data_IF_294279453340
#
_entry.id   IF_294279453340
#
_cell.length_a   1.000
_cell.length_b   1.000
_cell.length_c   1.000
_cell.angle_alpha   90.00
_cell.angle_beta   90.00
_cell.angle_gamma   90.00
#
_symmetry.space_group_name_H-M   'P 1'
#
loop_
_entity.id
_entity.type
_entity.pdbx_description
1 polymer ?
#
# COMPACT_ATOMS: atom_id res chain seq x y z
N UNK A 1 43.13 -48.66 19.68
CA UNK A 1 41.98 -48.90 18.50
C UNK A 1 41.41 -47.79 18.75
N UNK A 2 41.49 -47.04 17.35
CA UNK A 2 40.30 -45.72 17.48
C UNK A 2 40.04 -45.69 15.83
N UNK A 3 38.58 -45.96 15.89
CA UNK A 3 37.45 -46.07 15.10
C UNK A 3 37.14 -45.16 14.52
N UNK A 4 37.90 -44.54 13.08
CA UNK A 4 37.38 -43.12 12.21
C UNK A 4 36.23 -43.60 11.47
N UNK A 5 34.98 -43.19 12.48
CA UNK A 5 33.90 -42.80 11.44
C UNK A 5 34.07 -42.09 10.17
N UNK A 6 34.15 -42.43 9.43
CA UNK A 6 33.99 -41.87 8.10
C UNK A 6 32.37 -41.15 7.87
N UNK A 7 32.42 -40.25 7.46
CA UNK A 7 31.05 -39.48 7.36
C UNK A 7 30.61 -39.79 5.98
N UNK A 8 29.57 -39.78 5.18
CA UNK A 8 28.98 -40.03 3.97
C UNK A 8 28.76 -39.11 3.26
N UNK A 9 30.10 -39.11 2.17
CA UNK A 9 30.04 -37.84 1.45
C UNK A 9 28.40 -38.43 0.25
N UNK A 10 27.42 -37.08 0.39
CA UNK A 10 26.41 -37.02 -0.15
C UNK A 10 26.96 -36.37 -1.81
N UNK A 11 27.14 -37.44 -3.26
CA UNK A 11 27.13 -36.65 -4.29
C UNK A 11 25.99 -35.87 -4.47
N UNK A 12 26.59 -34.80 -4.70
CA UNK A 12 26.25 -33.53 -5.95
C UNK A 12 24.89 -32.49 -5.61
N UNK A 13 24.85 -32.09 -4.69
CA UNK A 13 24.57 -30.65 -4.82
C UNK A 13 25.38 -29.95 -6.02
N UNK A 14 24.95 -29.88 -6.80
CA UNK A 14 25.29 -28.65 -8.05
C UNK A 14 24.38 -27.15 -7.85
N UNK A 15 25.45 -26.51 -6.99
CA UNK A 15 24.92 -25.33 -7.21
C UNK A 15 24.22 -24.79 -8.75
N UNK A 16 23.19 -24.55 -8.28
CA UNK A 16 22.50 -24.25 -9.64
C UNK A 16 23.77 -23.12 -9.98
N UNK A 17 24.32 -22.83 -11.07
CA UNK A 17 25.10 -22.17 -12.16
C UNK A 17 24.83 -20.72 -11.59
N UNK A 18 26.08 -20.13 -11.48
CA UNK A 18 25.75 -18.71 -10.51
C UNK A 18 24.65 -17.95 -11.85
N UNK A 19 23.72 -17.19 -11.89
CA UNK A 19 23.10 -16.03 -12.65
C UNK A 19 24.22 -15.07 -13.00
N UNK A 20 23.92 -15.58 -14.22
CA UNK A 20 25.21 -14.54 -15.70
C UNK A 20 24.64 -12.84 -14.50
N UNK A 21 26.08 -12.88 -14.06
CA UNK A 21 26.07 -11.31 -13.08
C UNK A 21 25.64 -10.30 -13.74
N UNK A 22 25.59 -10.25 -15.05
CA UNK A 22 24.44 -9.24 -15.74
C UNK A 22 23.15 -9.29 -15.90
N UNK A 23 22.23 -10.34 -16.07
CA UNK A 23 21.43 -10.71 -15.76
C UNK A 23 20.84 -9.98 -14.10
N UNK A 24 21.62 -10.11 -13.12
CA UNK A 24 21.17 -9.94 -11.91
C UNK A 24 21.08 -8.23 -11.52
N UNK A 25 22.12 -7.60 -12.17
CA UNK A 25 22.59 -6.39 -12.51
C UNK A 25 21.10 -6.03 -13.01
N UNK A 26 20.66 -6.45 -14.41
CA UNK A 26 19.74 -5.44 -14.83
C UNK A 26 17.87 -5.92 -13.88
N UNK A 27 17.95 -6.91 -13.40
CA UNK A 27 16.70 -6.98 -12.65
C UNK A 27 16.92 -6.37 -11.53
N UNK A 28 18.17 -6.33 -10.96
CA UNK A 28 18.14 -4.89 -9.51
C UNK A 28 17.72 -3.51 -10.38
N UNK A 29 18.01 -3.06 -11.32
CA UNK A 29 18.08 -2.25 -11.63
C UNK A 29 16.99 -1.75 -12.20
N UNK A 30 16.10 -2.65 -13.25
CA UNK A 30 14.80 -2.70 -12.99
C UNK A 30 13.93 -2.41 -11.59
N UNK A 31 13.97 -3.10 -9.87
CA UNK A 31 13.27 -3.27 -9.24
C UNK A 31 13.72 -1.50 -8.52
N UNK A 32 14.90 -0.89 -8.71
CA UNK A 32 15.36 -0.05 -8.41
C UNK A 32 13.94 1.20 -9.35
N UNK A 33 14.14 1.30 -10.45
CA UNK A 33 13.78 2.10 -11.70
C UNK A 33 12.29 1.98 -11.13
N UNK A 34 11.43 0.87 -11.20
CA UNK A 34 9.89 0.49 -11.00
C UNK A 34 9.39 1.16 -9.43
N UNK A 35 10.51 1.22 -8.49
CA UNK A 35 10.57 1.75 -7.25
C UNK A 35 10.62 3.06 -7.20
N UNK A 36 11.75 3.78 -7.48
CA UNK A 36 11.51 5.97 -7.80
C UNK A 36 9.87 5.89 -9.32
N UNK A 37 9.57 5.17 -9.86
CA UNK A 37 8.77 5.52 -10.93
C UNK A 37 7.21 5.57 -9.99
N UNK A 38 7.30 4.23 -8.92
CA UNK A 38 5.67 3.78 -8.92
C UNK A 38 5.28 5.02 -8.17
N UNK A 39 5.73 6.43 -7.57
CA UNK A 39 4.68 7.59 -7.79
C UNK A 39 4.49 8.64 -8.54
N UNK A 40 5.18 7.95 -9.60
CA UNK A 40 5.08 8.95 -10.74
C UNK A 40 3.40 8.63 -11.61
N UNK A 41 2.80 9.78 -11.49
CA UNK A 41 1.10 9.65 -12.13
C UNK A 41 1.19 10.48 -13.30
N UNK A 42 0.60 10.11 -14.25
CA UNK A 42 0.14 10.98 -15.36
C UNK A 42 -1.43 11.64 -15.28
N UNK A 43 -1.86 12.73 -14.78
CA UNK A 43 -3.69 12.75 -14.23
C UNK A 43 -4.20 12.72 -15.63
N UNK A 44 -3.68 13.16 -16.75
CA UNK A 44 -4.37 13.30 -18.26
C UNK A 44 -4.62 11.85 -18.63
N UNK A 45 -4.02 11.10 -18.57
CA UNK A 45 -4.24 9.62 -19.03
C UNK A 45 -5.37 8.48 -18.76
N UNK A 46 -5.57 7.83 -19.46
CA UNK A 46 -6.64 7.11 -19.65
C UNK A 46 -6.41 6.24 -18.89
N UNK A 47 -7.75 6.18 -17.51
CA UNK A 47 -7.24 4.78 -16.32
C UNK A 47 -5.80 5.31 -15.17
N UNK A 48 -5.62 7.11 -15.23
CA UNK A 48 -4.93 7.48 -14.26
C UNK A 48 -3.19 6.66 -14.82
N UNK A 49 -2.94 6.78 -16.11
CA UNK A 49 -1.65 5.66 -16.36
C UNK A 49 -0.34 6.36 -15.57
N UNK A 50 0.44 5.51 -15.27
CA UNK A 50 1.91 6.35 -15.31
C UNK A 50 2.82 6.08 -16.32
N UNK A 51 4.02 7.16 -15.93
CA UNK A 51 5.30 6.38 -16.71
C UNK A 51 5.83 4.77 -16.57
N UNK A 52 5.97 4.55 -15.30
CA UNK A 52 5.98 3.19 -15.02
C UNK A 52 5.29 2.00 -16.03
N UNK A 53 3.56 2.45 -16.23
CA UNK A 53 3.30 1.30 -16.96
C UNK A 53 3.78 1.07 -18.37
N UNK A 54 4.24 1.70 -18.83
CA UNK A 54 5.52 1.46 -20.28
C UNK A 54 6.75 1.17 -19.66
N UNK A 55 7.47 1.20 -18.92
CA UNK A 55 8.35 0.28 -18.16
C UNK A 55 7.68 -1.45 -17.93
N UNK A 56 6.69 -1.00 -17.00
CA UNK A 56 6.20 -2.89 -16.73
C UNK A 56 5.67 -3.29 -17.89
N UNK A 57 5.11 -2.31 -18.89
CA UNK A 57 4.55 -3.70 -20.32
C UNK A 57 5.70 -4.27 -20.89
N UNK A 58 6.98 -3.19 -20.83
CA UNK A 58 8.28 -4.18 -21.73
C UNK A 58 8.54 -5.20 -20.60
N UNK A 59 8.55 -4.97 -19.31
CA UNK A 59 9.54 -5.88 -18.61
C UNK A 59 8.05 -7.28 -18.15
N UNK A 60 6.94 -6.73 -18.44
CA UNK A 60 5.80 -7.74 -18.47
C UNK A 60 6.33 -9.02 -20.06
N UNK A 61 6.38 -8.34 -20.93
CA UNK A 61 6.46 -9.22 -22.05
C UNK A 61 8.18 -9.55 -21.80
N UNK A 62 9.50 -8.71 -21.85
CA UNK A 62 10.53 -9.52 -21.70
C UNK A 62 10.60 -10.91 -20.68
N UNK A 63 9.45 -10.84 -19.33
CA UNK A 63 9.64 -11.67 -18.41
C UNK A 63 8.80 -13.61 -19.30
N UNK A 64 7.46 -13.07 -19.86
CA UNK A 64 7.08 -13.52 -20.31
C UNK A 64 8.13 -14.16 -21.56
N UNK A 65 8.39 -13.78 -22.22
CA UNK A 65 9.37 -13.88 -23.61
C UNK A 65 10.91 -14.78 -22.97
N UNK A 66 11.39 -14.68 -21.99
CA UNK A 66 12.71 -15.17 -21.23
C UNK A 66 12.60 -16.08 -20.35
N UNK A 67 11.28 -15.99 -19.36
CA UNK A 67 11.39 -16.73 -18.10
C UNK A 67 10.05 -18.00 -18.02
N UNK A 68 8.68 -17.40 -18.93
CA UNK A 68 7.83 -18.26 -18.92
C UNK A 68 7.77 -19.24 -20.02
N UNK A 69 7.65 -19.13 -21.67
CA UNK A 69 7.66 -19.63 -22.56
C UNK A 69 9.19 -20.53 -22.26
N UNK A 70 9.76 -20.20 -22.04
CA UNK A 70 11.19 -20.94 -22.16
C UNK A 70 10.97 -22.39 -20.51
N UNK A 71 10.19 -22.60 -20.20
CA UNK A 71 9.84 -23.26 -18.96
C UNK A 71 10.70 -23.62 -17.69
N UNK A 72 11.67 -22.35 -18.02
CA UNK A 72 12.98 -22.42 -17.38
C UNK A 72 13.53 -22.96 -15.91
N UNK A 73 12.38 -22.01 -15.41
CA UNK A 73 11.71 -21.87 -14.17
C UNK A 73 10.30 -22.06 -13.31
N UNK A 74 10.10 -22.48 -12.40
CA UNK A 74 8.71 -22.41 -11.86
C UNK A 74 8.13 -21.05 -11.41
N UNK A 75 7.18 -20.70 -11.68
CA UNK A 75 6.95 -19.73 -11.54
C UNK A 75 6.06 -19.14 -9.92
N UNK A 76 6.53 -18.49 -9.48
CA UNK A 76 5.93 -17.90 -8.30
C UNK A 76 4.73 -17.12 -8.36
N UNK A 77 3.33 -17.60 -8.08
CA UNK A 77 2.22 -16.79 -8.43
C UNK A 77 1.06 -16.75 -7.00
N UNK A 78 2.23 -16.29 -6.24
CA UNK A 78 0.97 -15.98 -5.19
C UNK A 78 -0.35 -15.38 -5.59
N UNK A 79 -1.25 -15.51 -4.43
CA UNK A 79 -2.93 -14.57 -4.29
C UNK A 79 -3.69 -15.41 -5.88
N UNK A 80 -3.27 -16.07 -5.97
CA UNK A 80 -4.18 -16.33 -7.47
C UNK A 80 -5.72 -16.86 -7.68
N UNK A 81 -5.42 -17.74 -6.14
CA UNK A 81 -6.98 -18.19 -5.19
C UNK A 81 -7.89 -16.69 -5.46
N UNK A 82 -7.74 -15.15 -4.41
CA UNK A 82 -8.33 -14.27 -4.34
C UNK A 82 -8.49 -13.48 -5.76
N UNK A 83 -7.62 -13.88 -6.65
CA UNK A 83 -7.26 -12.67 -8.13
C UNK A 83 -8.34 -13.64 -8.85
N UNK A 84 -8.56 -14.92 -8.88
CA UNK A 84 -9.51 -15.77 -9.66
C UNK A 84 -10.97 -15.47 -9.31
N UNK A 85 -11.15 -15.22 -8.21
CA UNK A 85 -12.79 -14.60 -7.67
C UNK A 85 -12.53 -13.30 -8.18
N UNK A 86 -12.18 -12.55 -7.99
CA UNK A 86 -11.97 -10.90 -7.93
C UNK A 86 -12.17 -11.22 -10.12
N UNK A 87 -11.38 -11.74 -10.82
CA UNK A 87 -11.79 -12.08 -11.89
C UNK A 87 -13.57 -12.21 -12.77
N UNK A 88 -13.67 -13.55 -12.24
CA UNK A 88 -14.92 -14.51 -11.85
C UNK A 88 -15.80 -13.17 -11.81
N UNK A 89 -15.76 -12.47 -10.99
CA UNK A 89 -16.98 -11.83 -10.31
C UNK A 89 -16.78 -10.12 -11.23
N UNK A 90 -15.99 -9.96 -11.74
CA UNK A 90 -16.07 -8.82 -12.66
C UNK A 90 -16.73 -9.08 -14.56
N UNK A 91 -16.14 -10.60 -14.42
CA UNK A 91 -16.39 -11.10 -15.40
C UNK A 91 -18.36 -11.26 -15.47
N UNK A 92 -18.66 -12.15 -14.60
CA UNK A 92 -19.94 -11.65 -14.74
C UNK A 92 -20.25 -10.45 -14.58
N UNK A 93 -19.81 -9.66 -13.82
CA UNK A 93 -20.51 -8.01 -13.60
C UNK A 93 -21.04 -7.28 -14.78
N UNK A 94 -19.51 -7.73 -16.01
CA UNK A 94 -19.97 -7.54 -17.14
C UNK A 94 -20.80 -7.80 -18.09
N UNK A 95 -21.87 -8.43 -17.32
CA UNK A 95 -22.71 -8.85 -18.23
C UNK A 95 -23.69 -7.67 -18.33
N UNK A 96 -23.88 -6.79 -16.93
CA UNK A 96 -24.70 -5.41 -16.92
C UNK A 96 -24.09 -4.07 -16.89
N UNK A 97 -23.17 -4.21 -17.29
CA UNK A 97 -22.47 -3.21 -17.27
C UNK A 97 -22.83 -2.24 -18.23
N UNK A 98 -22.89 -0.69 -17.54
CA UNK A 98 -23.52 0.68 -18.61
C UNK A 98 -22.24 0.73 -19.70
N UNK A 99 -21.47 0.67 -19.35
CA UNK A 99 -20.44 1.03 -20.31
C UNK A 99 -19.20 -0.23 -20.28
N UNK A 100 -18.86 -0.98 -21.25
CA UNK A 100 -18.14 -2.21 -21.41
C UNK A 100 -16.93 -1.17 -21.77
N UNK A 101 -16.64 -0.46 -22.45
CA UNK A 101 -15.34 0.14 -22.45
C UNK A 101 -14.85 0.46 -21.28
N UNK A 102 -15.76 0.85 -19.80
CA UNK A 102 -14.76 1.09 -18.87
C UNK A 102 -14.66 -0.20 -18.11
N UNK A 103 -15.39 -0.92 -18.42
CA UNK A 103 -15.24 -2.56 -17.88
C UNK A 103 -14.01 -2.97 -18.51
N UNK A 104 -13.81 -2.66 -19.67
CA UNK A 104 -12.68 -3.63 -20.50
C UNK A 104 -11.45 -2.81 -20.12
N UNK A 105 -11.41 -1.50 -19.52
CA UNK A 105 -10.32 -0.85 -19.29
C UNK A 105 -9.95 -1.52 -18.02
N UNK A 106 -10.48 -1.58 -16.66
CA UNK A 106 -10.60 -1.52 -15.56
C UNK A 106 -10.15 -3.37 -15.58
N UNK A 107 -10.67 -4.55 -16.18
CA UNK A 107 -10.36 -5.56 -16.33
C UNK A 107 -8.57 -5.38 -16.42
N UNK A 108 -8.30 -5.10 -17.89
CA UNK A 108 -7.30 -4.62 -18.29
C UNK A 108 -6.13 -4.19 -17.08
N UNK A 109 -6.49 -3.33 -16.50
CA UNK A 109 -5.80 -2.62 -15.53
C UNK A 109 -5.49 -4.02 -14.30
N UNK A 110 -6.68 -4.49 -13.73
CA UNK A 110 -6.71 -5.54 -13.27
C UNK A 110 -5.45 -7.06 -13.30
N UNK A 111 -5.73 -7.09 -14.62
CA UNK A 111 -4.41 -8.12 -15.20
C UNK A 111 -3.10 -7.85 -15.31
N UNK A 112 -3.46 -6.41 -15.78
CA UNK A 112 -1.67 -5.22 -15.62
C UNK A 112 -0.95 -5.57 -14.38
N UNK A 113 -1.89 -5.27 -13.11
CA UNK A 113 -1.16 -5.19 -12.15
C UNK A 113 -0.60 -6.01 -11.36
N UNK A 114 -1.50 -7.28 -11.70
CA UNK A 114 -1.46 -8.71 -11.13
C UNK A 114 -0.24 -9.23 -11.45
N UNK A 115 -0.49 -8.88 -12.98
CA UNK A 115 0.80 -9.72 -14.04
C UNK A 115 2.50 -9.09 -13.57
N UNK A 116 2.24 -7.46 -13.44
CA UNK A 116 3.39 -6.86 -12.40
C UNK A 116 3.97 -7.22 -11.51
N UNK A 117 3.07 -7.44 -10.62
CA UNK A 117 2.94 -7.93 -9.23
C UNK A 117 3.61 -9.73 -9.47
N UNK A 118 3.13 -10.78 -10.07
CA UNK A 118 3.85 -11.77 -10.72
C UNK A 118 5.65 -11.21 -10.46
N UNK A 119 5.83 -10.16 -12.16
CA UNK A 119 7.29 -10.14 -12.39
C UNK A 119 7.79 -9.85 -11.16
N UNK A 120 7.38 -8.72 -10.37
CA UNK A 120 8.24 -8.48 -8.76
C UNK A 120 8.02 -9.36 -8.19
N UNK A 121 7.84 -10.47 -7.91
CA UNK A 121 7.77 -11.42 -6.89
C UNK A 121 8.60 -12.33 -6.78
N UNK A 122 8.63 -12.68 -8.46
CA UNK A 122 9.58 -13.51 -9.32
C UNK A 122 11.15 -13.20 -9.45
N UNK A 123 11.01 -11.54 -9.61
CA UNK A 123 12.16 -10.87 -9.17
C UNK A 123 13.26 -10.86 -7.94
N UNK A 124 12.16 -10.91 -7.09
CA UNK A 124 12.76 -10.45 -5.46
C UNK A 124 13.07 -12.04 -5.22
N UNK A 125 14.14 -11.91 -5.41
CA UNK A 125 15.23 -13.59 -5.13
C UNK A 125 15.87 -13.47 -3.50
N UNK A 126 16.45 -12.58 -2.88
CA UNK A 126 17.17 -12.92 -1.61
C UNK A 126 17.14 -11.12 -0.90
N UNK A 127 17.22 -11.57 0.27
CA UNK A 127 16.84 -10.06 1.71
C UNK A 127 17.72 -8.94 1.23
N UNK A 128 18.95 -9.20 0.22
CA UNK A 128 19.41 -7.84 -0.72
C UNK A 128 18.54 -7.60 -1.19
N UNK A 129 18.01 -8.12 -2.45
CA UNK A 129 16.89 -7.40 -2.81
C UNK A 129 15.38 -6.96 -2.05
N UNK A 130 15.20 -7.22 -1.47
CA UNK A 130 14.22 -7.01 -0.83
C UNK A 130 14.45 -5.43 0.02
N UNK A 131 16.25 -5.20 0.94
CA UNK A 131 16.53 -4.33 1.02
C UNK A 131 16.75 -3.06 -0.01
N UNK A 132 17.66 -3.70 -1.21
CA UNK A 132 16.98 -2.73 -1.95
C UNK A 132 16.15 -1.84 -2.34
N UNK A 133 15.38 -2.09 -2.56
CA UNK A 133 13.39 -2.07 -2.83
C UNK A 133 13.31 -1.23 -1.64
N UNK A 134 13.24 -1.44 -0.30
CA UNK A 134 12.64 -0.56 0.64
C UNK A 134 13.62 0.75 0.92
N UNK A 135 14.99 0.61 0.96
CA UNK A 135 16.01 1.54 0.81
C UNK A 135 15.68 2.59 -0.05
N UNK A 136 14.96 2.33 -1.85
CA UNK A 136 14.80 2.63 -3.02
C UNK A 136 13.32 3.57 -2.63
N UNK A 137 12.86 2.95 -1.61
CA UNK A 137 11.34 3.15 -1.63
C UNK A 137 11.65 4.31 -0.49
N UNK A 138 12.67 4.10 0.37
CA UNK A 138 12.67 5.55 1.98
C UNK A 138 13.01 6.81 0.88
N UNK A 139 13.84 6.38 -0.11
CA UNK A 139 14.26 7.98 -0.55
C UNK A 139 13.43 8.32 -1.72
N UNK A 140 12.88 7.80 -2.21
CA UNK A 140 11.89 8.25 -3.02
C UNK A 140 10.68 8.90 -2.50
N UNK A 141 10.42 8.22 -1.20
CA UNK A 141 9.20 9.04 -0.69
C UNK A 141 10.06 10.18 0.25
N UNK A 142 11.26 10.33 0.41
CA UNK A 142 11.90 11.75 0.36
C UNK A 142 11.63 12.66 -0.27
N UNK A 143 12.07 12.68 -1.87
CA UNK A 143 11.68 12.84 -2.68
C UNK A 143 10.51 14.07 -2.87
N UNK A 144 9.48 12.82 -3.00
CA UNK A 144 7.75 13.24 -2.96
C UNK A 144 7.16 13.81 -2.07
N UNK A 145 8.25 13.87 -0.96
CA UNK A 145 7.72 14.53 0.48
C UNK A 145 8.07 16.34 0.34
N UNK A 146 9.45 16.00 -0.24
CA UNK A 146 10.31 17.29 -0.59
C UNK A 146 9.43 17.91 -1.64
N UNK A 147 8.75 16.80 -2.48
CA UNK A 147 8.22 17.77 -3.78
C UNK A 147 6.91 18.61 -3.48
N UNK A 148 6.21 17.96 -2.49
CA UNK A 148 5.05 18.28 -1.93
C UNK A 148 5.35 19.03 -1.11
N UNK A 149 6.25 19.56 -0.29
CA UNK A 149 6.54 20.76 0.70
C UNK A 149 7.08 22.07 -0.04
N UNK A 150 7.75 21.40 -1.15
CA UNK A 150 7.98 22.76 -2.24
C UNK A 150 7.04 23.18 -2.79
N UNK A 151 5.62 22.67 -3.00
CA UNK A 151 4.44 22.91 -4.03
C UNK A 151 3.66 23.45 -3.11
N UNK A 152 3.86 23.42 -1.34
CA UNK A 152 2.74 23.92 -0.36
C UNK A 152 3.74 25.41 -0.59
N UNK A 153 4.79 25.46 -0.21
CA UNK A 153 5.81 26.59 -0.16
C UNK A 153 5.27 27.35 -1.26
N UNK A 154 5.80 27.11 -2.49
CA UNK A 154 5.57 27.87 -3.48
C UNK A 154 3.65 28.22 -3.48
N UNK A 155 2.69 27.40 -3.26
CA UNK A 155 1.52 27.80 -3.33
C UNK A 155 1.08 28.95 -2.32
N UNK A 156 2.06 29.11 -1.14
CA UNK A 156 1.58 29.98 0.28
C UNK A 156 2.51 30.79 0.39
N UNK A 157 3.41 31.52 -1.19
CA UNK A 157 4.15 32.47 -0.87
C UNK A 157 5.36 32.51 -0.07
N UNK A 158 5.65 31.15 0.50
CA UNK A 158 6.72 30.74 1.47
C UNK A 158 6.32 31.34 3.08
N UNK A 159 5.24 32.01 3.22
CA UNK A 159 4.77 32.67 4.70
C UNK A 159 4.67 31.46 5.77
N UNK A 160 5.06 31.61 6.87
CA UNK A 160 4.75 29.98 8.13
C UNK A 160 3.26 30.55 8.16
N UNK A 161 2.98 31.65 8.43
CA UNK A 161 1.51 32.10 8.95
C UNK A 161 0.85 31.53 7.70
N UNK A 162 1.01 31.49 6.53
CA UNK A 162 -0.15 31.32 5.22
C UNK A 162 0.56 29.53 5.11
N UNK A 163 0.75 28.95 5.53
CA UNK A 163 1.43 27.78 5.17
C UNK A 163 0.63 26.67 6.36
N UNK A 164 0.24 27.53 7.98
CA UNK A 164 -0.60 26.48 8.51
C UNK A 164 -2.34 27.07 8.33
N UNK A 165 -2.19 28.22 7.96
CA UNK A 165 -3.64 28.91 7.93
C UNK A 165 -4.29 28.70 6.15
N UNK A 166 -3.20 28.49 5.06
CA UNK A 166 -3.59 27.81 4.13
C UNK A 166 -5.15 27.32 3.42
N UNK A 167 -6.24 28.58 3.68
CA UNK A 167 -7.46 27.82 3.27
C UNK A 167 -7.00 26.77 1.35
N UNK A 168 -7.30 25.74 1.67
CA UNK A 168 -7.59 25.08 0.01
C UNK A 168 -6.46 24.16 -0.24
N UNK A 169 -5.14 24.51 0.23
CA UNK A 169 -3.57 24.46 -1.01
C UNK A 169 -3.66 22.76 0.44
N UNK A 170 -3.45 21.79 -1.07
CA UNK A 170 -3.40 20.19 -0.55
C UNK A 170 -2.25 19.98 -1.56
N UNK A 171 -1.13 19.75 -0.74
CA UNK A 171 -0.01 19.02 -1.72
C UNK A 171 -0.45 17.56 -2.18
N UNK A 172 -0.30 17.50 -3.92
CA UNK A 172 -0.32 16.11 -4.14
C UNK A 172 0.79 15.55 -4.84
N UNK A 173 2.18 16.21 -4.99
CA UNK A 173 3.31 16.12 -5.50
C UNK A 173 2.59 15.16 -6.60
N UNK A 174 4.08 14.41 -7.28
CA UNK A 174 3.66 13.65 -8.44
C UNK A 174 2.64 12.71 -8.65
N UNK A 175 2.02 12.29 -7.34
CA UNK A 175 0.48 11.52 -7.04
C UNK A 175 -0.42 12.22 -7.18
N UNK A 176 -0.54 13.96 -7.83
CA UNK A 176 -1.77 14.29 -8.09
C UNK A 176 -2.91 14.25 -7.43
N UNK A 177 -2.88 13.20 -6.29
CA UNK A 177 -4.10 13.72 -5.25
C UNK A 177 -3.82 13.45 -4.04
N UNK A 178 -3.89 14.30 -3.17
CA UNK A 178 -3.52 14.77 -1.89
C UNK A 178 -4.28 13.39 -0.64
N UNK A 179 -5.04 12.68 -1.33
CA UNK A 179 -5.43 11.25 -0.03
C UNK A 179 -4.45 9.83 -0.66
N UNK A 180 -3.90 9.82 -2.25
CA UNK A 180 -2.95 8.60 -2.70
C UNK A 180 -1.74 9.13 -2.16
N UNK A 181 -1.35 10.62 -1.92
CA UNK A 181 -0.02 10.97 -1.49
C UNK A 181 0.03 10.37 0.35
N UNK A 182 -1.14 10.98 1.13
CA UNK A 182 -1.38 10.46 2.21
C UNK A 182 -0.89 8.68 2.46
N UNK A 183 -1.68 8.06 1.62
CA UNK A 183 -1.78 6.63 1.02
C UNK A 183 -0.15 6.40 1.62
N UNK A 184 0.00 6.73 0.29
CA UNK A 184 1.80 6.29 -0.14
C UNK A 184 2.80 6.84 1.19
N UNK A 185 2.72 7.74 2.18
CA UNK A 185 3.35 8.67 2.66
C UNK A 185 3.32 7.52 4.00
N UNK A 186 2.20 6.84 3.75
CA UNK A 186 1.75 6.13 5.56
C UNK A 186 2.41 4.92 5.19
N UNK A 187 2.21 4.34 4.13
CA UNK A 187 2.95 3.08 3.75
C UNK A 187 4.48 3.34 3.86
N UNK A 188 5.19 4.57 3.59
CA UNK A 188 6.51 4.54 3.42
C UNK A 188 7.10 4.82 4.95
N UNK A 189 6.32 5.35 5.60
CA UNK A 189 7.12 5.50 7.22
C UNK A 189 7.12 4.30 7.74
N UNK A 190 6.28 3.44 7.74
CA UNK A 190 6.63 1.92 8.29
C UNK A 190 7.01 1.02 7.21
N UNK A 191 7.57 1.67 6.17
CA UNK A 191 8.54 1.18 5.64
C UNK A 191 9.81 1.53 5.35
N UNK A 192 10.20 2.74 6.18
CA UNK A 192 11.29 3.11 7.11
C UNK A 192 11.67 2.88 8.18
N UNK A 193 11.00 2.52 8.94
CA UNK A 193 10.62 2.08 10.17
C UNK A 193 11.60 0.47 10.40
N UNK A 194 11.61 -0.03 9.46
CA UNK A 194 11.36 -1.44 9.52
C UNK A 194 12.97 -1.54 9.03
N UNK A 195 13.46 -0.39 8.74
CA UNK A 195 14.98 -0.23 8.46
C UNK A 195 15.75 0.27 9.58
N UNK A 196 14.95 0.71 10.72
CA UNK A 196 16.21 1.09 11.84
C UNK A 196 16.83 0.03 12.57
N UNK A 197 16.99 -1.02 12.03
CA UNK A 197 17.92 -1.51 12.23
C UNK A 197 19.31 -1.70 11.20
N UNK A 198 19.08 -1.48 10.43
CA UNK A 198 20.29 -1.23 8.81
C UNK A 198 20.09 0.04 8.63
N UNK A 199 19.82 1.12 9.03
CA UNK A 199 20.13 2.47 9.08
C UNK A 199 20.92 2.94 9.64
N UNK A 200 21.79 3.94 9.77
CA UNK A 200 21.89 4.98 10.83
C UNK A 200 20.56 6.18 11.07
N UNK A 201 20.80 6.30 13.03
CA UNK A 201 19.74 6.95 13.22
C UNK A 201 19.41 8.24 12.92
N UNK A 202 20.33 9.22 12.40
CA UNK A 202 20.22 10.78 12.20
C UNK A 202 19.15 10.85 10.61
N UNK A 203 19.87 9.54 9.72
CA UNK A 203 18.81 9.97 8.40
C UNK A 203 17.47 9.30 7.98
N UNK A 204 17.56 8.61 8.98
CA UNK A 204 15.83 7.69 9.37
C UNK A 204 15.19 8.75 9.86
N UNK A 205 16.06 9.08 11.42
CA UNK A 205 14.80 10.56 11.70
C UNK A 205 14.77 11.72 10.54
N UNK A 206 15.40 11.77 9.99
CA UNK A 206 15.15 13.05 8.79
C UNK A 206 14.34 12.84 8.17
N UNK A 207 14.26 11.39 7.61
CA UNK A 207 13.63 10.99 6.73
C UNK A 207 12.28 10.73 7.05
N UNK A 208 11.92 10.38 8.34
CA UNK A 208 10.72 10.27 9.38
C UNK A 208 10.07 11.57 9.42
N UNK A 209 10.95 12.68 9.40
CA UNK A 209 10.67 13.86 9.63
C UNK A 209 9.81 14.54 8.88
N UNK A 210 10.90 14.55 7.72
CA UNK A 210 9.82 15.04 6.16
C UNK A 210 8.81 14.44 5.52
N UNK A 211 8.85 12.91 5.70
CA UNK A 211 7.41 12.04 5.77
C UNK A 211 6.54 12.22 6.67
N UNK A 212 6.25 12.56 7.38
CA UNK A 212 5.77 13.04 8.95
C UNK A 212 5.33 14.10 8.35
N UNK A 213 6.13 15.39 8.39
CA UNK A 213 5.49 16.72 7.72
C UNK A 213 4.49 17.29 6.58
N UNK A 214 5.21 16.24 5.52
CA UNK A 214 4.62 15.91 4.46
C UNK A 214 3.10 15.30 4.52
N UNK A 215 2.93 14.18 5.14
CA UNK A 215 1.65 13.63 5.52
C UNK A 215 0.80 14.48 6.16
N UNK A 216 1.15 15.36 7.42
CA UNK A 216 -0.11 16.44 7.83
C UNK A 216 -0.02 17.00 6.98
N UNK A 217 0.59 17.93 6.07
CA UNK A 217 0.53 18.85 4.59
C UNK A 217 -0.47 18.05 3.76
N UNK A 218 -0.93 17.24 3.46
CA UNK A 218 -1.87 16.86 2.90
C UNK A 218 -3.28 16.91 3.26
N UNK A 219 -3.26 17.16 4.56
CA UNK A 219 -4.83 17.88 4.92
C UNK A 219 -5.70 16.06 4.64
N UNK A 220 -5.11 14.97 4.51
CA UNK A 220 -5.98 13.54 4.27
C UNK A 220 -5.98 13.16 5.56
N UNK A 221 -7.53 13.20 5.48
CA UNK A 221 -8.47 12.63 7.19
C UNK A 221 -8.70 10.98 6.89
N UNK A 222 -8.75 10.58 6.00
CA UNK A 222 -8.71 9.10 5.17
C UNK A 222 -6.96 8.67 5.88
N UNK A 223 -6.42 9.03 5.59
CA UNK A 223 -5.15 8.92 4.97
C UNK A 223 -3.95 9.30 7.25
N UNK A 224 -5.02 10.22 7.57
CA UNK A 224 -3.88 10.27 8.87
C UNK A 224 -4.98 9.02 9.79
N UNK A 225 -6.27 8.55 10.02
CA UNK A 225 -6.87 7.70 10.37
C UNK A 225 -5.90 6.08 9.98
N UNK A 226 -5.80 5.98 8.79
CA UNK A 226 -5.24 5.01 8.39
C UNK A 226 -3.45 5.06 9.13
N UNK A 227 -3.19 6.13 9.30
CA UNK A 227 -1.64 6.03 9.53
C UNK A 227 -2.05 5.86 11.63
N UNK A 228 -3.03 6.65 11.98
CA UNK A 228 -3.05 6.15 13.63
C UNK A 228 -3.40 4.56 13.83
N UNK A 229 -4.05 3.98 13.05
CA UNK A 229 -4.18 2.48 12.51
C UNK A 229 -2.83 1.60 12.70
N UNK A 230 -2.28 2.10 11.49
CA UNK A 230 -0.90 0.96 11.36
C UNK A 230 0.19 1.66 12.90
N UNK A 231 -0.44 3.12 13.21
CA UNK A 231 0.80 2.89 14.27
C UNK A 231 0.20 2.02 15.60
N UNK A 232 -0.95 2.39 15.55
CA UNK A 232 -1.34 1.77 16.91
C UNK A 232 -0.89 0.07 16.80
N UNK A 233 -1.25 -0.60 15.26
CA UNK A 233 -0.57 -2.15 15.01
C UNK A 233 0.64 -2.41 15.26
N UNK A 234 1.86 -1.21 14.59
CA UNK A 234 3.15 -1.43 15.26
C UNK A 234 2.85 -1.35 15.98
N UNK A 235 2.51 -0.79 17.11
CA UNK A 235 2.73 -0.36 18.73
C UNK A 235 2.07 -1.77 19.26
N UNK A 236 1.51 -2.45 19.17
CA UNK A 236 1.03 -4.02 19.76
C UNK A 236 2.00 -4.77 19.22
N UNK A 237 2.20 -4.85 17.88
CA UNK A 237 2.98 -5.84 17.26
C UNK A 237 4.82 -6.15 17.70
N UNK A 238 5.42 -5.00 18.22
CA UNK A 238 6.45 -4.46 19.04
C UNK A 238 6.53 -4.86 20.06
N UNK A 239 5.21 -4.57 20.76
CA UNK A 239 4.87 -5.38 22.11
C UNK A 239 4.86 -7.03 22.32
N UNK A 240 3.99 -7.69 21.47
CA UNK A 240 3.86 -9.07 21.35
C UNK A 240 4.98 -9.36 20.90
N UNK A 241 5.61 -9.04 19.53
CA UNK A 241 6.93 -9.80 19.32
C UNK A 241 8.41 -9.48 20.24
N UNK A 242 8.31 -8.13 20.72
CA UNK A 242 9.39 -7.56 21.89
C UNK A 242 10.44 -8.70 22.83
N UNK A 243 11.32 -8.30 23.39
CA UNK A 243 11.66 -9.25 24.17
C UNK A 243 11.07 -8.68 25.89
N UNK A 244 10.67 -9.77 26.54
CA UNK A 244 9.94 -9.13 27.99
C UNK A 244 9.98 -8.26 28.48
N UNK A 245 11.23 -7.20 28.86
CA UNK A 245 11.65 -6.41 29.68
C UNK A 245 11.85 -4.91 28.93
N UNK A 246 11.18 -4.94 27.35
CA UNK A 246 11.05 -3.87 27.05
C UNK A 246 9.46 -3.58 26.48
N UNK A 247 8.87 -4.59 26.81
CA UNK A 247 7.22 -4.25 26.39
C UNK A 247 6.27 -3.52 27.48
N UNK A 248 7.16 -3.44 28.54
CA UNK A 248 6.43 -2.59 29.70
C UNK A 248 6.76 -0.92 29.09
N UNK A 249 8.23 -0.89 28.46
CA UNK A 249 8.29 0.71 28.00
C UNK A 249 7.86 1.29 26.58
N UNK A 250 7.80 0.06 25.44
CA UNK A 250 6.81 0.27 24.54
C UNK A 250 5.64 0.95 24.77
N UNK A 251 5.20 -0.11 25.77
CA UNK A 251 3.54 -0.04 26.07
C UNK A 251 3.38 1.40 26.92
N UNK A 252 4.22 1.86 27.46
CA UNK A 252 4.08 3.13 28.19
C UNK A 252 4.77 4.26 27.41
N UNK A 253 5.55 4.12 26.53
CA UNK A 253 5.94 5.54 25.72
C UNK A 253 4.64 5.60 24.61
N UNK A 254 3.61 4.12 23.79
CA UNK A 254 2.30 4.15 23.30
C UNK A 254 1.31 5.05 23.64
N UNK A 255 1.23 4.80 25.15
CA UNK A 255 0.20 5.04 26.35
C UNK A 255 0.46 6.50 26.96
N UNK A 256 1.68 7.07 26.92
CA UNK A 256 2.02 8.30 26.90
C UNK A 256 1.86 9.28 25.71
N UNK A 257 2.30 8.47 24.60
CA UNK A 257 2.10 9.67 23.11
C UNK A 257 -0.06 9.82 22.71
N UNK A 258 -0.56 8.28 23.11
CA UNK A 258 -1.89 8.68 23.44
C UNK A 258 -2.73 9.57 24.33
N UNK A 259 -1.77 10.07 25.59
CA UNK A 259 -2.42 10.37 26.81
C UNK A 259 -2.32 11.85 26.15
N UNK A 260 -1.25 12.03 26.02
CA UNK A 260 -0.87 13.82 25.43
C UNK A 260 -1.33 14.08 24.40
N UNK A 261 -1.52 13.47 23.35
CA UNK A 261 -3.13 13.18 22.30
C UNK A 261 -4.22 13.98 22.59
N UNK A 262 -4.59 12.75 23.67
CA UNK A 262 -6.19 12.89 24.43
C UNK A 262 -5.69 14.18 25.21
N UNK A 263 -4.78 14.52 26.17
CA UNK A 263 -4.80 15.59 26.79
C UNK A 263 -5.18 17.14 25.92
N UNK A 264 -3.98 17.11 24.65
CA UNK A 264 -4.28 18.18 23.88
C UNK A 264 -5.22 18.39 23.32
N UNK A 265 -6.57 17.36 22.77
CA UNK A 265 -7.72 17.30 22.43
C UNK A 265 -8.55 17.51 23.50
N UNK A 266 -8.80 17.27 24.77
CA UNK A 266 -9.09 18.00 25.98
C UNK A 266 -9.10 18.94 25.95
N UNK A 267 -8.20 19.57 26.49
CA UNK A 267 -7.74 21.09 26.67
C UNK A 267 -7.95 21.85 25.47
N UNK A 268 -7.90 21.64 24.11
CA UNK A 268 -8.37 22.36 22.74
C UNK A 268 -9.82 22.47 22.87
N UNK A 269 -10.95 21.34 24.01
CA UNK A 269 -12.04 21.45 23.90
C UNK A 269 -12.59 22.22 25.14
N UNK A 270 -11.29 21.73 26.68
CA UNK A 270 -12.06 22.75 27.69
C UNK A 270 -12.13 24.42 28.07
N UNK A 271 -11.23 24.36 27.52
CA UNK A 271 -10.41 25.89 27.40
C UNK A 271 -11.04 27.16 26.67
N UNK A 272 -12.09 26.95 26.11
CA UNK A 272 -13.44 28.03 25.30
C UNK A 272 -12.22 29.19 24.77
N UNK A 273 -10.79 28.82 24.17
CA UNK A 273 -10.28 28.68 23.14
C UNK A 273 -11.32 28.49 22.00
N UNK A 274 -11.89 27.89 22.48
CA UNK A 274 -13.12 26.85 21.92
C UNK A 274 -13.80 27.85 20.83
N UNK A 275 -14.21 29.22 21.13
CA UNK A 275 -15.44 29.57 20.52
C UNK A 275 -14.95 30.56 19.31
N UNK A 276 -14.03 30.91 19.16
CA UNK A 276 -13.27 31.55 18.26
C UNK A 276 -12.61 31.29 17.56
N UNK A 277 -11.62 29.97 18.32
CA UNK A 277 -10.48 29.69 17.61
C UNK A 277 -11.09 28.21 17.08
N UNK A 278 -12.22 27.42 18.01
CA UNK A 278 -13.04 26.81 17.17
C UNK A 278 -13.95 26.66 16.08
N UNK A 279 -14.63 27.84 16.25
CA UNK A 279 -15.56 28.27 14.62
C UNK A 279 -14.44 28.37 14.07
N UNK A 280 -13.16 29.50 13.87
CA UNK A 280 -11.79 29.69 13.07
C UNK A 280 -11.38 28.02 12.54
N UNK A 281 -11.39 27.32 13.92
CA UNK A 281 -10.47 26.08 13.80
C UNK A 281 -11.49 24.79 13.26
N UNK A 282 -13.12 25.00 12.90
CA UNK A 282 -14.09 24.11 13.19
C UNK A 282 -14.23 24.03 11.77
N UNK A 283 -14.22 25.35 10.56
CA UNK A 283 -14.66 25.06 9.35
C UNK A 283 -13.32 24.58 8.60
N UNK A 284 -11.79 24.78 9.38
CA UNK A 284 -10.47 24.50 9.06
C UNK A 284 -10.08 23.31 9.32
N UNK A 285 -10.39 22.89 10.71
CA UNK A 285 -9.83 21.51 11.44
C UNK A 285 -10.23 20.05 10.82
N UNK A 286 -9.45 18.87 11.30
CA UNK A 286 -9.55 17.75 10.58
C UNK A 286 -11.27 17.73 11.03
N UNK A 287 -11.62 18.08 12.25
CA UNK A 287 -13.42 17.50 12.66
C UNK A 287 -14.15 18.10 11.47
N UNK A 288 -14.34 19.59 11.16
CA UNK A 288 -14.81 20.03 9.81
C UNK A 288 -14.93 19.39 8.71
N UNK A 289 -13.61 19.03 8.80
CA UNK A 289 -13.51 18.79 7.14
C UNK A 289 -14.03 17.03 6.79
N UNK A 290 -13.89 16.72 7.94
CA UNK A 290 -14.71 15.01 8.42
C UNK A 290 -15.87 15.16 8.20
N UNK A 291 -16.50 16.10 8.18
CA UNK A 291 -18.39 16.11 8.28
C UNK A 291 -18.26 16.11 7.26
N UNK A 292 -18.04 17.20 6.50
CA UNK A 292 -17.77 17.67 4.95
C UNK A 292 -17.30 16.48 3.98
N UNK A 293 -16.66 16.20 4.45
CA UNK A 293 -15.85 15.14 3.24
C UNK A 293 -16.97 13.84 3.43
N UNK A 294 -17.04 13.28 4.69
CA UNK A 294 -18.38 12.16 5.27
C UNK A 294 -19.97 12.79 4.46
N UNK A 295 -20.48 13.46 4.79
CA UNK A 295 -21.93 13.76 3.77
C UNK A 295 -21.64 13.60 2.41
N UNK A 296 -20.59 14.13 1.71
CA UNK A 296 -19.97 13.99 0.59
C UNK A 296 -20.23 12.70 0.02
N UNK A 297 -19.60 11.90 0.53
CA UNK A 297 -19.58 10.07 0.77
C UNK A 297 -20.88 9.46 0.73
N UNK A 298 -21.56 9.70 1.81
CA UNK A 298 -22.62 9.41 2.40
C UNK A 298 -23.53 9.22 1.01
N UNK A 299 -23.42 10.82 0.35
CA UNK A 299 -24.67 10.99 -0.84
C UNK A 299 -24.45 9.78 -1.72
N UNK A 300 -22.90 9.64 -2.09
CA UNK A 300 -22.17 9.00 -3.29
C UNK A 300 -23.10 7.34 -2.60
N UNK A 301 -22.76 7.40 -1.52
CA UNK A 301 -22.83 5.71 -1.26
C UNK A 301 -24.50 5.47 -1.57
N UNK A 302 -25.42 6.31 -0.60
CA UNK A 302 -27.02 6.24 -0.94
C UNK A 302 -27.05 5.93 -2.24
N UNK A 303 -26.76 6.08 -3.17
CA UNK A 303 -26.69 5.91 -4.72
C UNK A 303 -26.40 5.02 -5.58
N UNK A 304 -25.34 4.38 -4.98
CA UNK A 304 -24.59 3.26 -5.05
C UNK A 304 -25.27 1.68 -4.27
N UNK A 305 -26.04 2.31 -3.51
CA UNK A 305 -26.68 1.32 -2.61
C UNK A 305 -27.82 0.62 -3.50
N UNK A 306 -28.82 1.94 -3.68
CA UNK A 306 -29.73 2.15 -5.18
C UNK A 306 -29.37 1.24 -6.46
N UNK A 307 -28.22 1.15 -6.77
CA UNK A 307 -27.88 0.34 -7.80
C UNK A 307 -27.54 -0.64 -7.66
N UNK A 308 -26.73 -1.05 -6.23
CA UNK A 308 -26.31 -2.79 -6.07
C UNK A 308 -28.02 -3.52 -5.72
N UNK A 309 -28.72 -2.25 -5.17
CA UNK A 309 -30.41 -3.20 -5.00
C UNK A 309 -31.22 -3.73 -6.23
N UNK A 310 -30.57 -2.69 -7.72
CA UNK A 310 -30.85 -3.06 -8.87
C UNK A 310 -29.99 -4.20 -9.79
N UNK A 311 -28.64 -4.53 -9.56
CA UNK A 311 -27.98 -5.49 -10.02
C UNK A 311 -26.80 -5.97 -8.86
N UNK A 312 -27.83 -7.05 -8.33
CA UNK A 312 -26.54 -7.89 -6.99
C UNK A 312 -25.47 -8.27 -7.62
N UNK A 313 -25.53 -8.82 -8.57
CA UNK A 313 -24.41 -9.32 -9.37
C UNK A 313 -23.09 -8.49 -10.01
N UNK A 314 -23.52 -7.51 -9.95
CA UNK A 314 -22.43 -5.86 -10.17
C UNK A 314 -22.82 -5.28 -11.28
N UNK A 315 -22.47 -4.05 -11.25
CA UNK A 315 -22.86 -3.05 -12.76
C UNK A 315 -21.64 -2.86 -13.40
N UNK A 316 -20.81 -4.18 -13.43
CA UNK A 316 -19.43 -3.91 -13.94
C UNK A 316 -18.24 -3.33 -13.62
N UNK A 317 -16.74 -3.79 -13.46
CA UNK A 317 -15.98 -2.54 -12.99
C UNK A 317 -15.70 -1.49 -13.65
N UNK A 318 -15.26 -0.35 -12.87
CA UNK A 318 -14.94 0.66 -13.14
C UNK A 318 -16.33 1.78 -13.55
N UNK A 319 -17.49 1.14 -13.75
CA UNK A 319 -18.54 1.74 -13.43
C UNK A 319 -19.48 2.42 -12.71
N UNK A 320 -18.80 2.26 -11.32
CA UNK A 320 -19.40 2.95 -10.11
C UNK A 320 -19.14 4.71 -10.49
N UNK A 321 -18.12 5.18 -11.67
CA UNK A 321 -18.00 6.79 -11.69
C UNK A 321 -19.01 7.45 -12.49
N UNK A 322 -19.47 6.44 -13.26
CA UNK A 322 -20.18 6.75 -14.08
C UNK A 322 -22.03 7.23 -13.57
N UNK A 323 -22.55 6.23 -12.62
CA UNK A 323 -23.63 6.93 -11.90
C UNK A 323 -23.42 7.71 -11.12
N UNK A 324 -22.20 8.42 -10.15
CA UNK A 324 -22.05 9.12 -9.53
C UNK A 324 -21.88 10.33 -10.39
N UNK A 325 -21.74 10.85 -11.54
CA UNK A 325 -21.50 11.64 -12.56
C UNK A 325 -22.67 12.55 -12.23
N UNK A 326 -23.81 12.28 -12.42
CA UNK A 326 -25.23 12.92 -12.29
C UNK A 326 -25.74 13.81 -10.68
N UNK A 327 -24.58 13.26 -9.73
CA UNK A 327 -24.37 13.58 -8.35
C UNK A 327 -23.66 15.41 -8.54
N UNK A 328 -22.87 15.30 -8.99
CA UNK A 328 -21.92 16.62 -9.27
C UNK A 328 -22.44 17.54 -9.76
N UNK A 329 -23.17 17.33 -11.03
CA UNK A 329 -23.90 18.33 -11.94
C UNK A 329 -25.16 19.66 -10.98
N UNK A 330 -25.43 19.32 -10.18
CA UNK A 330 -26.38 20.21 -9.93
C UNK A 330 -26.06 20.88 -9.22
N UNK A 331 -24.80 20.98 -8.10
CA UNK A 331 -24.20 21.97 -7.27
C UNK A 331 -23.17 22.51 -7.63
N UNK A 332 -22.22 22.03 -8.80
CA UNK A 332 -21.22 23.03 -9.46
C UNK A 332 -20.83 22.49 -10.72
N UNK A 333 -21.31 23.33 -12.23
CA UNK A 333 -21.52 22.85 -13.34
C UNK A 333 -19.87 22.73 -13.82
N UNK A 334 -18.99 23.56 -13.06
CA UNK A 334 -17.40 23.30 -13.95
C UNK A 334 -16.92 22.66 -13.09
N UNK A 335 -17.01 21.31 -11.93
CA UNK A 335 -16.39 20.71 -11.94
C UNK A 335 -16.70 19.26 -11.85
N UNK A 336 -16.66 18.99 -12.76
CA UNK A 336 -16.92 17.85 -13.73
C UNK A 336 -15.03 16.61 -13.36
N UNK A 337 -14.76 16.08 -11.84
CA UNK A 337 -14.51 15.36 -12.16
C UNK A 337 -15.20 13.51 -11.63
N UNK A 338 -15.16 13.11 -12.64
CA UNK A 338 -15.97 11.60 -12.10
C UNK A 338 -15.47 11.23 -10.57
N UNK A 339 -16.50 10.91 -10.01
CA UNK A 339 -16.47 10.52 -7.92
C UNK A 339 -16.20 9.06 -8.59
N UNK A 340 -15.44 8.67 -8.11
CA UNK A 340 -15.50 7.15 -7.67
C UNK A 340 -16.14 6.72 -6.45
N UNK A 341 -16.23 5.30 -6.28
CA UNK A 341 -17.35 4.90 -5.09
C UNK A 341 -16.17 5.63 -3.78
N UNK A 342 -15.05 5.75 -3.70
CA UNK A 342 -14.34 6.33 -2.76
C UNK A 342 -14.00 5.09 -1.34
N UNK A 343 -14.14 4.17 -1.78
CA UNK A 343 -13.95 2.90 -1.16
C UNK A 343 -14.12 1.50 -1.84
N UNK A 344 -12.66 0.89 -1.52
CA UNK A 344 -12.63 -0.32 -2.12
C UNK A 344 -13.62 -1.48 -1.87
N UNK A 345 -13.90 -1.59 -0.83
CA UNK A 345 -15.33 -2.45 -0.23
C UNK A 345 -16.41 -2.51 -1.10
N UNK A 346 -17.04 -0.67 -0.84
CA UNK A 346 -18.11 -0.14 -1.73
C UNK A 346 -17.79 -0.85 -3.04
N UNK A 347 -16.71 -0.23 -3.91
CA UNK A 347 -16.29 -0.28 -5.40
C UNK A 347 -16.59 -2.12 -5.89
N UNK A 348 -15.45 -2.63 -5.15
CA UNK A 348 -16.24 -4.22 -5.40
C UNK A 348 -17.28 -5.02 -4.91
N UNK A 349 -18.02 -4.57 -3.88
CA UNK A 349 -19.50 -4.94 -3.95
C UNK A 349 -20.37 -4.79 -5.12
N UNK A 350 -20.06 -3.82 -5.44
CA UNK A 350 -21.23 -2.84 -6.31
C UNK A 350 -20.65 -2.99 -7.61
N UNK A 351 -19.75 -2.93 -8.05
CA UNK A 351 -18.99 -3.12 -9.60
C UNK A 351 -18.72 -5.08 -9.83
N UNK A 352 -18.40 -5.34 -8.96
CA UNK A 352 -18.02 -6.93 -9.22
C UNK A 352 -18.84 -7.90 -8.44
N UNK A 353 -19.92 -7.44 -7.43
CA UNK A 353 -20.99 -8.17 -7.14
C UNK A 353 -20.29 -9.12 -5.74
N UNK A 354 -21.02 -10.28 -5.56
CA UNK A 354 -20.48 -11.09 -4.01
C UNK A 354 -19.04 -11.82 -4.08
N UNK A 355 -19.25 -12.02 -5.38
CA UNK A 355 -17.65 -12.75 -5.38
C UNK A 355 -16.18 -12.02 -5.79
N UNK A 356 -16.72 -10.25 -6.27
CA UNK A 356 -15.71 -9.62 -5.83
C UNK A 356 -15.44 -9.25 -4.93
N UNK A 357 -16.11 -9.08 -3.80
CA UNK A 357 -16.12 -8.75 -2.47
C UNK A 357 -14.91 -9.83 -1.73
N UNK A 358 -15.91 -11.21 -2.24
CA UNK A 358 -15.29 -12.48 -1.30
C UNK A 358 -13.95 -12.49 -2.20
N UNK A 359 -13.64 -12.32 -3.10
CA UNK A 359 -11.93 -12.25 -3.81
C UNK A 359 -10.99 -11.00 -2.60
N UNK A 360 -11.90 -9.47 -2.95
CA UNK A 360 -11.35 -8.72 -1.89
C UNK A 360 -10.94 -9.35 -0.38
N UNK A 361 -11.99 -9.70 0.35
CA UNK A 361 -12.02 -10.46 1.51
C UNK A 361 -10.45 -11.10 1.79
N UNK A 362 -10.90 -11.90 0.55
CA UNK A 362 -9.41 -13.25 1.15
C UNK A 362 -8.60 -12.79 -0.30
N UNK A 363 -7.90 -11.28 -0.46
CA UNK A 363 -6.91 -11.14 -0.99
C UNK A 363 -6.58 -10.78 0.54
N UNK A 364 -7.52 -9.64 1.30
CA UNK A 364 -6.31 -9.11 2.69
C UNK A 364 -6.37 -10.28 3.47
N UNK A 365 -7.00 -11.28 3.57
CA UNK A 365 -6.73 -12.57 4.52
C UNK A 365 -5.71 -12.63 3.99
N UNK A 366 -5.31 -13.49 2.67
CA UNK A 366 -4.07 -13.96 2.30
C UNK A 366 -3.15 -12.97 2.64
N UNK A 367 -2.63 -11.80 2.53
CA UNK A 367 -1.73 -11.11 3.10
C UNK A 367 -1.49 -10.87 4.59
N UNK A 368 -2.41 -11.34 5.02
CA UNK A 368 -2.13 -11.14 6.87
C UNK A 368 -1.65 -12.27 6.80
N UNK A 369 -1.79 -13.74 6.38
CA UNK A 369 -1.38 -15.12 6.23
C UNK A 369 0.08 -15.17 5.88
N UNK A 370 0.42 -14.38 4.57
CA UNK A 370 1.44 -14.40 4.39
C UNK A 370 2.55 -13.57 5.22
N UNK A 371 2.35 -12.70 6.17
CA UNK A 371 2.78 -11.93 7.06
C UNK A 371 2.71 -13.31 8.18
N UNK A 372 2.28 -13.94 8.84
CA UNK A 372 2.04 -14.91 9.83
C UNK A 372 3.45 -16.12 9.28
N UNK A 373 3.23 -16.61 7.92
CA UNK A 373 4.13 -17.14 7.18
C UNK A 373 5.69 -16.74 7.63
N UNK A 374 5.71 -15.20 7.25
CA UNK A 374 6.93 -14.76 7.26
C UNK A 374 7.55 -14.86 8.75
N UNK A 375 6.61 -14.45 9.71
CA UNK A 375 6.80 -14.39 11.04
C UNK A 375 7.45 -15.75 11.80
N UNK A 376 6.44 -16.58 11.48
CA UNK A 376 6.80 -17.74 12.01
C UNK A 376 8.24 -18.55 11.09
N UNK A 377 8.53 -18.65 9.82
CA UNK A 377 9.82 -18.80 9.66
C UNK A 377 11.05 -18.13 9.98
N UNK A 378 10.53 -16.62 10.19
CA UNK A 378 12.00 -16.17 10.82
C UNK A 378 12.36 -16.44 12.20
N UNK A 379 11.18 -16.84 12.70
CA UNK A 379 11.20 -17.74 14.53
C UNK A 379 11.83 -19.04 14.56
N UNK A 380 12.30 -19.56 13.87
CA UNK A 380 12.69 -20.91 13.52
C UNK A 380 14.45 -20.94 12.98
N UNK A 381 14.90 -20.00 12.53
CA UNK A 381 15.94 -19.66 12.31
C UNK A 381 17.16 -19.55 13.29
N UNK A 382 16.67 -18.78 14.37
CA UNK A 382 17.60 -18.53 15.19
C UNK A 382 17.34 -18.33 17.01
N UNK A 383 16.64 -19.75 16.94
CA UNK A 383 16.26 -19.62 18.70
C UNK A 383 15.24 -18.26 19.13
N UNK A 384 14.96 -17.35 18.86
CA UNK A 384 14.13 -16.22 18.38
C UNK A 384 14.30 -15.36 16.97
N UNK A 385 13.41 -14.53 16.87
CA UNK A 385 13.44 -13.55 15.47
C UNK A 385 14.45 -12.37 15.74
N UNK A 386 15.39 -12.87 14.73
CA UNK A 386 16.03 -11.13 14.78
C UNK A 386 15.34 -10.14 14.80
N UNK A 387 15.98 -8.73 15.64
CA UNK A 387 15.32 -7.52 15.52
C UNK A 387 14.88 -7.05 14.03
N UNK A 388 15.72 -7.31 13.02
CA UNK A 388 15.50 -7.00 11.52
C UNK A 388 13.98 -7.74 11.21
N UNK A 389 13.55 -8.82 11.34
CA UNK A 389 12.13 -9.41 11.47
C UNK A 389 11.07 -9.07 11.67
N UNK A 390 11.28 -8.52 13.57
CA UNK A 390 10.13 -8.22 14.39
C UNK A 390 10.00 -6.80 13.23
N UNK A 391 11.16 -6.21 13.19
CA UNK A 391 10.91 -4.68 12.76
C UNK A 391 9.93 -4.92 11.18
N UNK A 392 10.54 -5.86 10.20
CA UNK A 392 9.69 -6.09 9.50
C UNK A 392 8.01 -6.84 9.05
N UNK A 393 8.03 -6.95 10.17
CA UNK A 393 6.53 -8.23 10.79
C UNK A 393 5.59 -6.78 10.98
N UNK A 394 6.09 -6.00 11.89
CA UNK A 394 5.48 -4.72 12.60
C UNK A 394 5.39 -3.75 11.65
N UNK A 395 6.37 -3.52 10.50
CA UNK A 395 6.09 -2.99 9.50
C UNK A 395 4.75 -3.32 8.35
N UNK A 396 5.07 -4.71 7.96
CA UNK A 396 3.96 -5.31 7.21
C UNK A 396 2.80 -5.15 7.63
N UNK A 397 2.40 -5.49 8.86
CA UNK A 397 0.92 -5.30 9.58
C UNK A 397 0.50 -3.82 9.69
N UNK A 398 1.49 -3.04 10.07
CA UNK A 398 1.10 -1.83 10.45
C UNK A 398 0.24 -1.15 9.29
N UNK A 399 0.91 -1.19 8.07
CA UNK A 399 0.83 -0.84 6.57
C UNK A 399 -0.75 -1.55 6.01
N UNK A 400 -0.67 -3.12 6.21
CA UNK A 400 -1.86 -3.90 6.39
C UNK A 400 -2.85 -2.66 7.10
N UNK A 401 -3.10 -3.08 8.21
CA UNK A 401 -4.30 -2.59 9.15
C UNK A 401 -4.37 -0.90 8.64
N UNK A 402 -3.18 0.08 8.38
CA UNK A 402 -4.02 1.32 7.62
C UNK A 402 -4.02 0.86 6.51
N UNK A 403 -3.86 -0.06 5.49
CA UNK A 403 -4.64 -0.31 3.99
C UNK A 403 -5.92 -0.31 4.43
N UNK A 404 -6.53 -1.48 5.19
CA UNK A 404 -7.48 -1.68 5.48
C UNK A 404 -8.31 -0.84 6.02
N UNK A 405 -7.84 0.00 6.64
CA UNK A 405 -8.95 1.33 7.31
C UNK A 405 -8.82 2.63 6.03
N UNK A 406 -8.09 2.59 5.23
CA UNK A 406 -7.76 3.47 4.60
C UNK A 406 -8.83 3.16 3.27
N UNK A 407 -9.25 1.87 2.96
CA UNK A 407 -10.45 1.39 1.97
C UNK A 407 -11.29 1.79 2.40
N UNK A 408 -11.61 1.85 3.62
CA UNK A 408 -13.09 2.48 3.86
C UNK A 408 -13.39 3.65 3.14
N UNK A 409 -12.38 4.87 2.80
CA UNK A 409 -12.70 5.62 2.45
C UNK A 409 -11.82 6.06 0.53
N UNK A 410 -10.96 4.88 0.39
CA UNK A 410 -10.17 5.38 -0.96
C UNK A 410 -10.74 4.34 -1.39
N UNK A 411 -10.64 3.94 -2.81
CA UNK A 411 -9.89 3.35 -3.91
C UNK A 411 -8.82 3.21 -4.27
N UNK A 412 -8.11 2.13 -3.95
CA UNK A 412 -6.96 2.22 -3.76
C UNK A 412 -5.56 0.70 -4.17
N UNK A 413 -7.03 -0.13 -4.68
CA UNK A 413 -6.14 -1.79 -5.71
C UNK A 413 -5.61 -1.43 -6.62
N UNK A 414 -5.99 -0.07 -7.65
CA UNK A 414 -5.24 0.62 -8.42
C UNK A 414 -3.81 1.44 -8.61
N UNK A 415 -3.74 1.66 -7.31
CA UNK A 415 -2.61 2.31 -7.17
C UNK A 415 -1.60 0.93 -6.89
N UNK A 416 0.15 1.47 -7.85
CA UNK A 416 1.16 0.92 -8.47
C UNK A 416 1.94 0.43 -6.93
N UNK A 417 2.12 1.36 -5.96
CA UNK A 417 2.78 1.51 -4.68
C UNK A 417 2.16 0.27 -3.81
N UNK A 418 1.02 0.25 -3.77
CA UNK A 418 0.73 -0.85 -3.16
C UNK A 418 0.61 -2.06 -3.36
N UNK A 419 0.37 -2.39 -5.12
CA UNK A 419 0.72 -3.60 -5.92
C UNK A 419 2.72 -3.81 -5.07
N UNK A 420 3.53 -2.89 -5.49
CA UNK A 420 4.92 -3.02 -5.07
C UNK A 420 5.12 -3.60 -3.43
N UNK A 421 4.10 -2.56 -2.78
CA UNK A 421 4.53 -3.71 -1.30
C UNK A 421 3.73 -4.72 -1.17
N UNK A 422 2.64 -4.89 -1.64
CA UNK A 422 2.11 -6.91 -2.00
C UNK A 422 3.70 -7.78 -2.08
N UNK A 423 3.83 -6.96 -3.03
CA UNK A 423 5.06 -7.55 -3.72
C UNK A 423 6.40 -8.11 -3.06
N UNK A 424 7.00 -6.95 -1.96
CA UNK A 424 7.40 -7.45 -0.76
C UNK A 424 7.26 -7.99 -0.06
N UNK A 425 5.90 -7.92 0.39
CA UNK A 425 5.52 -8.85 1.36
C UNK A 425 5.43 -10.34 1.02
N UNK A 426 4.65 -10.81 -0.26
CA UNK A 426 4.78 -12.52 -0.31
C UNK A 426 6.41 -12.87 -0.46
N UNK A 427 7.36 -11.72 -1.39
CA UNK A 427 8.29 -12.04 -1.73
C UNK A 427 9.27 -12.36 -0.56
N UNK A 428 9.10 -11.88 0.37
CA UNK A 428 9.70 -11.94 2.33
C UNK A 428 9.26 -13.12 2.77
N UNK A 429 7.69 -13.36 2.67
CA UNK A 429 7.39 -14.76 3.13
C UNK A 429 7.99 -15.93 2.61
N UNK A 430 7.65 -16.11 1.06
CA UNK A 430 8.33 -16.88 0.12
C UNK A 430 10.23 -17.06 0.06
N UNK A 431 11.24 -15.98 0.62
CA UNK A 431 12.12 -16.14 1.00
C UNK A 431 12.92 -16.56 2.42
N UNK A 432 11.97 -16.45 3.42
CA UNK A 432 12.15 -16.68 4.68
C UNK A 432 11.86 -18.41 4.55
N UNK A 433 10.48 -18.65 3.97
CA UNK A 433 10.23 -20.25 3.77
C UNK A 433 11.67 -21.62 3.16
N UNK A 434 12.48 -20.99 2.63
CA UNK A 434 13.26 -21.45 2.44
C UNK A 434 12.47 -22.08 0.52
N UNK A 435 11.37 -21.26 -0.20
CA UNK A 435 11.33 -22.04 -0.99
C UNK A 435 11.52 -21.11 -2.12
N UNK A 436 12.85 -21.93 -3.12
CA UNK A 436 13.51 -21.81 -3.97
C UNK A 436 12.79 -21.66 -5.37
N UNK A 437 12.80 -21.51 -6.45
CA UNK A 437 12.92 -21.65 -7.00
C UNK A 437 13.14 -23.02 -7.82
N UNK A 438 12.31 -24.10 -7.25
CA UNK A 438 12.66 -25.55 -7.75
C UNK A 438 12.01 -26.21 -6.78
N UNK A 439 11.12 -26.14 -6.35
CA UNK A 439 10.67 -27.30 -4.74
C UNK A 439 9.03 -27.42 -5.61
N UNK A 440 9.02 -28.52 -5.75
CA UNK A 440 7.62 -28.60 -6.26
C UNK A 440 6.48 -28.36 -5.01
N UNK A 441 5.76 -27.70 -5.43
CA UNK A 441 4.46 -27.21 -4.94
C UNK A 441 3.71 -29.05 -4.29
N UNK A 442 4.03 -28.96 -3.03
CA UNK A 442 3.38 -30.14 -2.18
C UNK A 442 1.47 -29.30 -2.21
N UNK A 443 0.43 -29.50 -2.84
CA UNK A 443 -0.95 -29.19 -2.67
C UNK A 443 -1.31 -29.62 -1.48
N UNK A 444 -1.46 -28.74 -0.90
CA UNK A 444 -2.12 -28.82 0.59
C UNK A 444 -3.29 -27.95 0.40
#
# INVERSE_FOLDING_TARGET
MSVALSHPRYPGLTVPAAETRPRARAARAYLVVSTLLAPLVVPTGPGQTAVLDVVNFFAIVAFAMFVVFPGRRTLRVPLVTPMVLVAIGSLIACGWAPSMSLAALALAQDVYLFAWFVVLVNLLHTRQDLRLVRVAWVWTAVLVSLGALAQLLFATGGSLGTLLGSRGVRPASTLYNPNMLADYLMMSVFVALSLAAEIRRLPLLLSLGIMGIALLATKSNGGMIAFAAGGLTWCIAMVATGPAHRRGSIFATAMLVASLGGALFWLGSEYGMGDRVFQALSEHTFVGRMEHSSQSRLRIWDQLEVAFARSPLGIGPGNSASLTMGIADRERPDSYRSKEAHSDYLAFAIERGPLGIVGLLGLLAALFAQVAVYWRASRRTSGGAPRRARLWTAAMLAVLAGSVVHSLVIEKLHFRHYWLFIALLCASALISTGRTAGDPVEAA
#
